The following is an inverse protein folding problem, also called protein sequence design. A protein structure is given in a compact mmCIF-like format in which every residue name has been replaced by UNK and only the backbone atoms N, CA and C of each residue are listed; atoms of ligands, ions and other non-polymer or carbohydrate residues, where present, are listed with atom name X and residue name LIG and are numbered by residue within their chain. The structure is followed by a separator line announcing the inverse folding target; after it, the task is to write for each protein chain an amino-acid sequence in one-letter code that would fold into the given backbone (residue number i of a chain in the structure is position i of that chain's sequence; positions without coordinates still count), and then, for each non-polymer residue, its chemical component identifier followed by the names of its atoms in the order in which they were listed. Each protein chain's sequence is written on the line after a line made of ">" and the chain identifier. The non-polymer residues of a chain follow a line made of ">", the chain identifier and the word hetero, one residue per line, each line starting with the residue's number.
data_IF_238947775733
#
_entry.id   IF_238947775733
#
_cell.length_a   1.000
_cell.length_b   1.000
_cell.length_c   1.000
_cell.angle_alpha   90.00
_cell.angle_beta   90.00
_cell.angle_gamma   90.00
#
_symmetry.space_group_name_H-M   'P 1'
#
loop_
_entity.id
_entity.type
_entity.pdbx_description
1 polymer ?
#
# COMPACT_ATOMS: atom_id res chain seq x y z
N UNK A 1 10.04 -9.99 21.05
CA UNK A 1 9.11 -8.97 21.75
C UNK A 1 7.79 -8.80 20.74
N UNK A 2 6.73 -8.35 21.12
CA UNK A 2 5.58 -8.27 20.50
C UNK A 2 5.50 -6.99 19.62
N UNK A 3 5.66 -7.69 18.10
CA UNK A 3 5.70 -6.19 16.89
C UNK A 3 4.53 -5.91 16.39
N UNK A 4 4.07 -4.95 16.14
CA UNK A 4 2.83 -4.30 15.21
C UNK A 4 2.82 -5.17 14.37
N UNK A 5 1.65 -5.51 13.22
CA UNK A 5 1.74 -5.14 11.91
C UNK A 5 2.16 -4.14 11.06
N UNK A 6 1.63 -3.37 11.59
CA UNK A 6 2.43 -2.10 10.61
C UNK A 6 4.10 -2.07 10.67
N UNK A 7 4.40 -2.34 11.99
CA UNK A 7 5.84 -2.30 12.32
C UNK A 7 6.83 -3.57 11.33
N UNK A 8 5.86 -4.70 10.82
CA UNK A 8 6.08 -5.96 10.43
C UNK A 8 6.66 -5.99 9.26
N UNK A 9 5.14 -4.83 8.63
CA UNK A 9 5.33 -4.33 7.19
C UNK A 9 6.81 -3.37 6.28
N UNK A 10 6.68 -2.54 7.87
CA UNK A 10 7.57 -1.45 7.18
C UNK A 10 9.33 -2.30 7.12
N UNK A 11 9.31 -3.14 8.15
CA UNK A 11 10.45 -3.99 8.12
C UNK A 11 10.53 -5.32 6.97
N UNK A 12 9.61 -6.05 6.85
CA UNK A 12 9.67 -6.30 5.58
C UNK A 12 10.44 -5.33 4.12
N UNK A 13 9.30 -3.96 4.17
CA UNK A 13 9.44 -3.70 2.82
C UNK A 13 11.24 -3.20 2.84
N UNK A 14 11.51 -2.82 4.17
CA UNK A 14 13.30 -2.28 3.91
C UNK A 14 13.97 -3.70 3.74
N UNK A 15 13.88 -5.09 4.21
CA UNK A 15 14.29 -6.09 3.64
C UNK A 15 14.20 -6.06 2.45
N UNK A 16 13.20 -5.91 1.82
CA UNK A 16 13.11 -5.79 0.49
C UNK A 16 13.71 -4.89 -0.86
N UNK A 17 14.47 -3.97 -0.25
CA UNK A 17 15.62 -2.89 -0.57
C UNK A 17 15.09 -1.85 -0.87
N UNK A 18 13.06 -1.43 -0.64
CA UNK A 18 12.37 -0.06 -0.65
C UNK A 18 12.61 0.87 0.21
N UNK A 19 13.12 2.06 -0.36
CA UNK A 19 13.77 3.59 -0.23
C UNK A 19 12.43 4.22 0.38
N UNK A 20 11.65 4.16 -0.17
CA UNK A 20 10.06 5.27 -0.32
C UNK A 20 9.08 4.60 -0.36
N UNK A 21 7.94 5.04 -0.03
CA UNK A 21 6.50 4.77 -0.13
C UNK A 21 5.83 6.30 -0.50
N UNK A 22 5.31 6.56 -1.60
CA UNK A 22 4.43 7.38 -2.63
C UNK A 22 2.90 6.87 -1.61
N UNK A 23 2.67 8.42 -1.48
CA UNK A 23 1.22 8.42 -1.00
C UNK A 23 1.07 9.76 -0.54
N UNK A 24 -0.49 9.60 -0.10
CA UNK A 24 -1.35 10.67 0.61
C UNK A 24 -1.15 10.44 2.18
N UNK A 25 -1.15 10.90 3.39
CA UNK A 25 -1.13 10.32 4.59
C UNK A 25 -2.49 10.07 5.11
N UNK A 26 -3.29 9.44 5.62
CA UNK A 26 -4.47 9.70 6.38
C UNK A 26 -4.77 8.41 7.31
N UNK A 27 -5.75 8.55 8.15
CA UNK A 27 -5.89 8.21 9.50
C UNK A 27 -5.65 6.70 9.21
N UNK A 28 -6.30 5.58 8.35
CA UNK A 28 -5.75 3.94 8.16
C UNK A 28 -4.30 3.98 8.06
N UNK A 29 -3.70 4.71 7.63
CA UNK A 29 -2.21 4.82 7.43
C UNK A 29 -0.89 4.79 8.71
N UNK A 30 -2.20 5.29 9.51
CA UNK A 30 -0.96 6.30 10.83
C UNK A 30 -0.20 4.66 11.58
N UNK A 31 -0.58 3.57 11.62
CA UNK A 31 0.29 2.75 12.34
C UNK A 31 1.28 2.87 11.42
N UNK A 32 1.57 2.56 10.16
CA UNK A 32 2.43 2.52 9.16
C UNK A 32 3.52 3.63 9.13
N UNK A 33 2.87 4.92 9.26
CA UNK A 33 3.57 6.12 9.26
C UNK A 33 4.33 6.75 10.64
N UNK A 34 3.73 5.79 11.65
CA UNK A 34 4.63 5.58 13.06
C UNK A 34 5.69 4.86 12.82
N UNK A 35 5.39 3.57 12.12
CA UNK A 35 6.23 3.26 11.95
C UNK A 35 7.78 3.16 11.04
N UNK A 36 7.53 3.75 9.72
CA UNK A 36 8.30 4.58 9.12
C UNK A 36 9.14 5.80 9.76
N UNK A 37 8.53 6.70 10.57
CA UNK A 37 8.97 7.95 11.41
C UNK A 37 10.19 7.04 12.55
N UNK A 38 9.71 6.06 13.20
CA UNK A 38 10.79 5.42 13.83
C UNK A 38 12.00 4.64 13.43
N UNK A 39 11.58 4.32 12.40
CA UNK A 39 12.57 2.92 11.83
C UNK A 39 13.51 4.49 11.01
N UNK A 40 13.31 5.22 10.41
CA UNK A 40 14.09 6.11 9.39
C UNK A 40 14.81 5.78 8.50
N UNK A 41 14.48 4.35 7.71
CA UNK A 41 15.27 4.01 6.67
C UNK A 41 14.55 4.16 5.43
N UNK A 42 13.12 4.09 5.21
CA UNK A 42 12.26 4.44 4.77
C UNK A 42 11.55 5.90 4.20
N UNK A 43 11.35 6.14 3.58
CA UNK A 43 11.03 7.91 3.21
C UNK A 43 9.86 7.73 2.88
N UNK A 44 8.62 8.69 3.45
CA UNK A 44 7.55 8.71 3.02
C UNK A 44 7.61 10.14 1.62
N UNK A 45 7.23 9.61 0.65
CA UNK A 45 6.99 10.44 -0.40
C UNK A 45 5.56 11.61 -0.53
N UNK A 46 5.39 12.45 -0.05
CA UNK A 46 4.10 12.88 0.16
C UNK A 46 3.97 13.39 -1.09
N UNK A 47 2.59 13.09 -2.03
CA UNK A 47 2.10 13.44 -2.77
C UNK A 47 0.57 14.20 -2.83
N UNK A 48 -0.04 15.11 -3.82
CA UNK A 48 -1.37 15.42 -3.23
C UNK A 48 -2.54 14.97 -3.90
N UNK A 49 -2.48 13.65 -4.55
CA UNK A 49 -3.47 12.79 -5.04
C UNK A 49 -2.88 11.44 -5.28
N UNK A 50 -3.46 10.11 -4.81
CA UNK A 50 -3.25 8.93 -5.07
C UNK A 50 -2.95 8.22 -6.21
N UNK A 51 -3.50 8.78 -7.40
CA UNK A 51 -3.06 8.63 -8.47
C UNK A 51 -1.75 9.31 -8.93
N UNK A 52 -1.00 9.78 -8.53
CA UNK A 52 0.12 10.51 -8.67
C UNK A 52 1.14 9.51 -8.02
N UNK A 53 0.95 9.01 -6.84
CA UNK A 53 1.80 8.32 -5.84
C UNK A 53 1.91 6.78 -6.60
N UNK A 54 0.70 6.50 -7.27
CA UNK A 54 0.94 5.45 -7.84
C UNK A 54 1.70 5.33 -9.51
N UNK A 55 1.53 6.35 -9.98
CA UNK A 55 2.39 6.81 -11.38
C UNK A 55 3.63 7.01 -10.85
N UNK A 56 4.01 8.15 -9.79
CA UNK A 56 5.25 7.93 -9.65
C UNK A 56 5.83 6.70 -9.09
N UNK A 57 5.51 5.77 -7.96
CA UNK A 57 5.61 4.36 -7.91
C UNK A 57 6.08 3.84 -9.20
N UNK A 58 5.49 3.78 -10.63
CA UNK A 58 5.61 3.18 -11.78
C UNK A 58 6.82 3.80 -12.16
N UNK A 59 6.84 4.85 -12.71
CA UNK A 59 8.08 5.67 -12.66
C UNK A 59 9.42 4.91 -12.00
N UNK A 60 9.42 4.62 -11.01
CA UNK A 60 10.37 4.83 -10.23
C UNK A 60 10.77 3.33 -10.38
N UNK A 61 10.07 2.42 -10.09
CA UNK A 61 9.97 0.79 -10.83
C UNK A 61 10.66 0.48 -11.80
N UNK A 62 10.03 1.66 -13.10
CA UNK A 62 10.16 1.16 -14.31
C UNK A 62 11.87 1.58 -15.15
N UNK A 63 12.28 3.18 -14.08
CA UNK A 63 13.88 3.55 -14.50
C UNK A 63 14.40 2.61 -12.90
N UNK A 64 14.12 2.17 -12.25
CA UNK A 64 15.45 1.28 -11.60
C UNK A 64 15.45 -0.25 -11.69
N UNK A 65 14.27 -0.83 -12.01
CA UNK A 65 14.11 -2.18 -12.16
C UNK A 65 13.66 -2.60 -11.12
N UNK A 66 13.22 -2.01 -9.41
CA UNK A 66 13.46 -2.45 -8.42
C UNK A 66 12.00 -2.41 -7.80
N UNK A 67 11.66 -3.38 -6.72
CA UNK A 67 10.06 -2.70 -5.98
C UNK A 67 10.05 -1.38 -6.01
N UNK A 68 8.96 -0.87 -6.09
CA UNK A 68 8.58 0.48 -5.64
C UNK A 68 7.34 0.34 -4.67
N UNK A 69 6.90 1.13 -3.78
CA UNK A 69 5.81 1.18 -3.07
C UNK A 69 4.78 2.51 -3.52
N UNK A 70 3.76 2.45 -3.74
CA UNK A 70 2.30 3.00 -3.01
C UNK A 70 1.98 2.86 -2.01
N UNK A 71 0.85 3.92 -1.22
CA UNK A 71 -0.16 3.94 -0.26
C UNK A 71 -1.29 4.62 -0.41
N UNK A 72 -2.18 4.42 -0.23
CA UNK A 72 -3.76 5.00 -0.06
C UNK A 72 -4.20 4.78 1.35
N UNK A 73 -4.87 5.50 1.66
CA UNK A 73 -6.24 5.19 2.84
C UNK A 73 -7.47 4.90 2.21
N UNK A 74 -8.32 4.70 3.33
CA UNK A 74 -9.17 3.45 3.09
C UNK A 74 -10.35 4.71 2.61
N UNK A 75 -11.17 3.56 1.63
CA UNK A 75 -12.01 4.28 0.63
C UNK A 75 -11.47 5.03 -0.39
N UNK A 76 -11.83 6.26 -1.24
CA UNK A 76 -11.18 7.08 -1.69
C UNK A 76 -9.84 6.82 -1.72
N UNK A 77 -9.11 7.40 -1.07
CA UNK A 77 -7.70 7.22 -0.96
C UNK A 77 -7.13 6.28 -1.75
N UNK A 78 -7.32 5.02 -1.50
CA UNK A 78 -7.09 4.15 -2.21
C UNK A 78 -7.89 3.60 -3.83
N UNK A 79 -8.87 3.86 -3.84
CA UNK A 79 -9.57 3.86 -5.00
C UNK A 79 -9.06 4.68 -6.48
N UNK A 80 -8.52 6.15 -6.17
CA UNK A 80 -7.51 7.06 -6.73
C UNK A 80 -6.09 6.64 -7.15
N UNK A 81 -6.09 4.95 -6.81
CA UNK A 81 -4.37 4.52 -7.25
C UNK A 81 -4.91 3.68 -8.35
N UNK A 82 -6.48 3.13 -8.42
CA UNK A 82 -5.86 2.40 -9.60
C UNK A 82 -6.08 3.15 -11.55
N UNK A 83 -5.59 4.11 -10.96
CA UNK A 83 -5.03 4.91 -12.93
C UNK A 83 -3.78 4.64 -13.38
N UNK A 84 -3.22 4.65 -11.94
CA UNK A 84 -1.76 4.47 -12.17
C UNK A 84 -1.46 3.23 -11.53
N UNK A 85 -2.20 1.85 -11.13
CA UNK A 85 -2.20 0.79 -11.17
C UNK A 85 -1.88 0.19 -12.45
N UNK A 86 -3.17 0.56 -13.14
CA UNK A 86 -3.28 0.02 -14.85
C UNK A 86 -1.98 0.38 -15.52
N UNK A 87 -1.51 1.23 -15.17
CA UNK A 87 0.06 1.87 -16.06
C UNK A 87 0.73 0.82 -15.20
N UNK A 88 0.89 1.00 -14.47
CA UNK A 88 2.33 -0.04 -13.49
C UNK A 88 1.84 -1.67 -14.30
N UNK A 89 0.60 -2.16 -14.33
CA UNK A 89 0.61 -3.38 -14.77
C UNK A 89 0.76 -3.33 -16.65
N UNK A 90 0.11 -2.95 -17.14
CA UNK A 90 0.75 -2.72 -18.20
C UNK A 90 2.17 -2.14 -18.79
N UNK A 91 2.97 -1.93 -18.24
CA UNK A 91 4.11 -1.80 -17.94
C UNK A 91 4.90 -2.59 -17.66
N UNK A 92 3.96 -4.03 -16.82
CA UNK A 92 4.97 -4.86 -16.02
C UNK A 92 5.92 -4.64 -15.03
N UNK A 93 5.75 -3.50 -14.57
CA UNK A 93 6.89 -2.78 -13.06
C UNK A 93 6.36 -3.32 -12.48
N UNK A 94 7.50 -3.79 -11.15
CA UNK A 94 7.40 -4.51 -9.52
C UNK A 94 6.47 -3.00 -8.97
N UNK A 95 5.00 -2.97 -8.57
CA UNK A 95 4.90 -2.08 -7.41
C UNK A 95 3.68 -2.80 -6.97
N UNK A 96 4.08 -2.55 -5.55
CA UNK A 96 3.11 -3.00 -4.34
C UNK A 96 2.03 -1.71 -4.10
N UNK A 97 1.10 -1.78 -3.97
CA UNK A 97 0.08 -0.79 -3.75
C UNK A 97 -0.85 -1.27 -2.26
N UNK A 98 -0.50 -0.33 -1.31
CA UNK A 98 -1.07 -0.42 0.05
C UNK A 98 -2.29 -0.28 -0.09
N UNK A 99 -3.22 -0.48 0.12
CA UNK A 99 -4.76 0.08 0.14
C UNK A 99 -5.27 -0.22 1.50
N UNK A 100 -4.71 0.44 2.18
CA UNK A 100 -5.56 0.88 3.50
C UNK A 100 -7.13 0.22 3.77
N UNK A 101 -7.19 -0.11 4.59
CA UNK A 101 -9.04 -0.04 4.61
C UNK A 101 -9.62 -0.06 6.35
N UNK A 102 -10.69 -0.40 6.18
CA UNK A 102 -11.59 0.10 7.54
C UNK A 102 -10.84 -1.15 8.70
N UNK A 103 -11.00 -0.69 9.99
CA UNK A 103 -11.68 -1.97 11.14
C UNK A 103 -12.09 -3.64 10.51
N UNK A 104 -11.06 -4.24 10.80
CA UNK A 104 -11.82 -5.74 9.74
C UNK A 104 -13.09 -5.94 10.68
N UNK A 105 -13.08 -5.55 11.56
CA UNK A 105 -14.65 -5.50 12.46
C UNK A 105 -16.02 -5.14 11.61
N UNK A 106 -15.70 -4.36 11.24
CA UNK A 106 -16.60 -3.36 10.40
C UNK A 106 -16.60 -3.55 8.97
N UNK A 107 -16.00 -4.72 8.32
CA UNK A 107 -16.10 -5.16 6.77
C UNK A 107 -17.30 -5.74 6.67
N UNK A 108 -18.20 -4.93 5.81
CA UNK A 108 -19.44 -5.57 5.25
C UNK A 108 -20.50 -5.20 6.01
N UNK A 109 -20.47 -3.94 7.55
CA UNK A 109 -21.51 -3.00 7.65
C UNK A 109 -21.96 -1.67 7.01
N UNK A 110 -21.24 -1.59 5.70
CA UNK A 110 -21.43 -0.26 5.29
C UNK A 110 -20.89 1.04 6.12
N UNK A 111 -19.57 0.78 6.98
CA UNK A 111 -19.40 1.83 7.42
C UNK A 111 -18.47 2.65 6.65
N UNK A 112 -18.08 3.92 7.41
CA UNK A 112 -18.17 5.22 6.49
C UNK A 112 -16.16 4.67 5.57
N UNK A 113 -16.15 5.21 4.63
CA UNK A 113 -15.56 4.78 3.37
C UNK A 113 -15.44 3.25 2.96
N UNK A 114 -16.24 2.66 3.27
CA UNK A 114 -15.85 0.78 3.16
C UNK A 114 -15.77 1.09 1.33
N UNK A 115 -14.78 0.05 1.12
CA UNK A 115 -14.75 -0.21 -0.20
C UNK A 115 -14.42 -1.89 -0.38
N UNK A 116 -14.53 -2.24 -1.50
CA UNK A 116 -13.80 -3.73 -2.25
C UNK A 116 -12.41 -3.57 -2.60
N UNK A 117 -11.60 -2.93 -1.97
CA UNK A 117 -10.45 -3.03 -3.02
C UNK A 117 -9.88 -4.50 -3.35
N UNK A 118 -10.03 -5.24 -3.41
CA UNK A 118 -9.46 -6.43 -3.53
C UNK A 118 -10.43 -7.20 -4.88
N UNK A 119 -11.76 -6.62 -5.08
CA UNK A 119 -12.50 -6.57 -6.04
C UNK A 119 -11.96 -5.66 -7.14
N UNK A 120 -11.61 -4.14 -6.77
CA UNK A 120 -11.69 -2.78 -7.63
C UNK A 120 -10.26 -3.20 -8.54
N UNK A 121 -9.00 -3.65 -7.72
CA UNK A 121 -7.86 -4.14 -8.11
C UNK A 121 -7.37 -4.99 -8.98
N UNK A 122 -8.14 -6.39 -8.98
CA UNK A 122 -8.39 -7.46 -9.78
C UNK A 122 -7.71 -6.94 -10.88
N UNK A 123 -7.93 -6.27 -11.88
CA UNK A 123 -7.47 -6.31 -13.41
C UNK A 123 -6.76 -5.33 -13.41
N UNK A 124 -5.83 -4.99 -12.63
CA UNK A 124 -4.84 -3.97 -12.48
C UNK A 124 -3.44 -4.92 -11.59
N UNK A 125 -3.81 -5.73 -11.28
CA UNK A 125 -2.97 -6.50 -10.28
C UNK A 125 -2.71 -7.98 -10.99
N UNK A 126 -1.35 -8.40 -10.48
CA UNK A 126 -0.72 -10.36 -10.65
C UNK A 126 -1.24 -11.23 -9.39
N UNK A 127 -1.55 -10.06 -8.02
CA UNK A 127 -1.41 -10.59 -6.72
C UNK A 127 -2.45 -9.44 -6.06
N UNK A 128 -3.59 -9.56 -5.91
CA UNK A 128 -4.27 -8.86 -4.79
C UNK A 128 -5.41 -9.70 -3.67
N UNK A 129 -4.69 -9.40 -2.38
CA UNK A 129 -5.24 -9.91 -1.32
C UNK A 129 -6.14 -8.77 -0.12
N UNK A 130 -6.81 -9.98 0.33
CA UNK A 130 -7.68 -8.73 1.69
C UNK A 130 -6.69 -9.32 2.83
N UNK A 131 -6.12 -8.66 3.25
CA UNK A 131 -5.66 -9.18 4.97
C UNK A 131 -7.12 -8.73 6.08
N UNK A 132 -7.32 -9.63 6.83
CA UNK A 132 -8.46 -9.03 7.63
C UNK A 132 -7.95 -9.84 8.99
N UNK A 133 -6.52 -9.95 8.98
CA UNK A 133 -6.09 -10.77 10.54
C UNK A 133 -4.79 -10.65 10.36
N UNK A 134 -3.98 -10.03 11.52
CA UNK A 134 -2.72 -10.24 11.49
C UNK A 134 -1.74 -11.26 11.21
N UNK A 135 -2.22 -12.64 11.26
CA UNK A 135 -2.12 -13.81 11.59
C UNK A 135 -1.59 -14.26 9.98
N UNK A 136 -2.41 -13.33 8.87
CA UNK A 136 -2.43 -13.86 7.31
C UNK A 136 -0.85 -12.89 6.91
N UNK A 137 -0.27 -11.71 7.85
CA UNK A 137 0.43 -10.77 7.29
C UNK A 137 1.77 -11.81 6.63
N UNK A 138 2.50 -12.40 7.36
CA UNK A 138 3.55 -13.21 6.97
C UNK A 138 3.64 -13.83 5.68
N UNK A 139 2.35 -14.82 5.50
CA UNK A 139 2.18 -15.55 4.52
C UNK A 139 2.46 -14.27 3.37
N UNK A 140 1.31 -13.20 3.75
CA UNK A 140 0.90 -12.33 2.64
C UNK A 140 2.04 -11.84 1.46
N UNK A 141 2.90 -11.73 2.43
CA UNK A 141 4.23 -10.76 2.39
C UNK A 141 5.70 -11.33 1.95
N UNK A 142 5.30 -12.80 1.99
CA UNK A 142 5.81 -13.43 1.34
C UNK A 142 6.51 -14.01 0.42
#
# INVERSE_FOLDING_TARGET
>A
MKQTVAAYIAKTLEQAGVKRIWGVTGDSLNGLSDSLNKMKTIEWMPTRHEEVAAFAAGAEAQLTGELAVCAGSCGPGNLHLINGLFDCHRNHVPVLAIAAHIPSSEIGSGYFQETHPQELFRECSHYCELVSSPEQIPQVLA
#
